data_IF_580278439063
#
_entry.id   IF_580278439063
#
_cell.length_a   1.000
_cell.length_b   1.000
_cell.length_c   1.000
_cell.angle_alpha   90.00
_cell.angle_beta   90.00
_cell.angle_gamma   90.00
#
_symmetry.space_group_name_H-M   'P 1'
#
loop_
_entity.id
_entity.type
_entity.pdbx_description
1 polymer ?
#
# COMPACT_ATOMS: atom_id res chain seq x y z
N UNK A 1 -20.90 4.72 20.82
CA UNK A 1 -19.04 6.05 19.69
C UNK A 1 -18.24 4.88 19.33
N UNK A 2 -18.60 4.14 18.34
CA UNK A 2 -17.16 3.27 17.56
C UNK A 2 -16.02 4.11 16.67
N UNK A 3 -15.26 4.23 17.72
CA UNK A 3 -14.14 5.09 17.02
C UNK A 3 -13.65 4.30 16.09
N UNK A 4 -13.57 4.92 14.33
CA UNK A 4 -13.15 4.41 13.49
C UNK A 4 -11.77 4.54 13.44
N UNK A 5 -10.76 3.55 13.03
CA UNK A 5 -9.45 3.99 13.48
C UNK A 5 -8.99 4.51 11.90
N UNK A 6 -8.38 5.73 12.69
CA UNK A 6 -7.87 6.96 11.31
C UNK A 6 -6.62 5.94 10.91
N UNK A 7 -6.22 6.25 9.41
CA UNK A 7 -4.71 6.04 8.95
C UNK A 7 -4.12 7.11 9.16
N UNK A 8 -2.70 6.78 10.07
CA UNK A 8 -1.68 8.08 10.11
C UNK A 8 -1.61 8.97 8.96
N UNK A 9 -1.04 10.29 9.73
CA UNK A 9 -0.78 11.41 9.16
C UNK A 9 0.97 10.98 8.48
N UNK A 10 0.99 11.48 7.52
CA UNK A 10 2.47 11.15 6.67
C UNK A 10 3.17 12.34 6.22
N UNK A 11 4.33 12.11 6.17
CA UNK A 11 4.98 13.16 4.63
C UNK A 11 6.13 12.16 4.26
N UNK A 12 6.33 11.36 2.96
CA UNK A 12 7.49 10.59 2.82
C UNK A 12 7.81 10.73 1.57
N UNK A 13 8.96 10.43 1.13
CA UNK A 13 9.41 10.33 -0.12
C UNK A 13 9.36 9.04 -1.12
N UNK A 14 8.79 8.91 -1.93
CA UNK A 14 8.35 7.44 -2.83
C UNK A 14 9.81 7.32 -3.49
N UNK A 15 10.21 5.99 -4.33
CA UNK A 15 11.59 5.69 -4.80
C UNK A 15 11.62 6.23 -6.09
N UNK A 16 10.80 7.56 -6.39
CA UNK A 16 11.69 8.46 -7.39
C UNK A 16 12.16 9.55 -6.48
N UNK A 17 12.38 9.98 -4.95
CA UNK A 17 12.61 11.14 -4.46
C UNK A 17 11.51 12.03 -4.48
N UNK A 18 9.92 11.44 -5.04
CA UNK A 18 8.70 12.17 -5.31
C UNK A 18 7.98 12.68 -3.74
N UNK A 19 7.94 13.77 -3.45
CA UNK A 19 7.11 13.50 -1.74
C UNK A 19 5.98 13.68 -1.68
N UNK A 20 5.32 12.66 -0.86
CA UNK A 20 4.10 12.26 -0.80
C UNK A 20 3.25 12.50 0.88
N UNK A 21 2.28 13.38 1.22
CA UNK A 21 1.52 13.62 2.26
C UNK A 21 0.39 13.00 2.37
N UNK A 22 -0.69 13.05 3.44
CA UNK A 22 -1.84 12.57 3.61
C UNK A 22 -3.05 13.50 2.82
N UNK A 23 -2.31 14.96 2.89
CA UNK A 23 -3.46 16.02 2.87
C UNK A 23 -3.50 16.30 1.19
N UNK A 24 -2.50 15.30 0.58
CA UNK A 24 -2.45 15.94 -1.04
C UNK A 24 -2.79 14.07 -1.47
N UNK A 25 -3.30 13.03 -0.83
CA UNK A 25 -4.22 12.30 -1.18
C UNK A 25 -5.53 12.64 -1.83
N UNK A 26 -6.31 11.62 -2.50
CA UNK A 26 -7.82 11.87 -2.89
C UNK A 26 -8.63 11.46 -1.70
N UNK A 27 -9.60 11.19 -1.25
CA UNK A 27 -10.49 11.26 -0.36
C UNK A 27 -10.82 9.65 -0.14
N UNK A 28 -10.28 8.67 -1.17
CA UNK A 28 -10.59 7.47 -1.34
C UNK A 28 -9.21 7.33 -1.83
N UNK A 29 -8.51 5.81 -0.97
CA UNK A 29 -7.08 6.00 -1.18
C UNK A 29 -7.12 4.00 -1.06
N UNK A 30 -6.05 3.54 -1.28
CA UNK A 30 -5.36 2.01 -0.87
C UNK A 30 -4.24 2.19 -0.08
N UNK A 31 -3.85 1.98 0.73
CA UNK A 31 -2.47 1.33 1.53
C UNK A 31 -2.35 0.41 1.23
N UNK A 32 -1.38 -0.26 0.68
CA UNK A 32 -0.66 -1.80 0.89
C UNK A 32 0.94 -1.18 1.40
N UNK A 33 1.07 -2.79 1.94
CA UNK A 33 1.94 -2.66 2.89
C UNK A 33 2.63 -3.94 2.46
N UNK A 34 4.07 -4.77 2.91
CA UNK A 34 4.73 -5.50 2.63
C UNK A 34 5.91 -5.62 3.03
N UNK A 35 6.62 -6.50 3.85
CA UNK A 35 8.27 -6.86 3.64
C UNK A 35 9.10 -6.45 2.11
N UNK A 36 10.07 -5.89 1.99
CA UNK A 36 10.88 -6.72 0.53
C UNK A 36 10.75 -7.63 0.32
N UNK A 37 11.29 -8.05 1.42
CA UNK A 37 11.95 -10.05 0.82
C UNK A 37 10.67 -11.17 1.31
N UNK A 38 9.54 -10.33 1.05
CA UNK A 38 8.19 -11.41 0.75
C UNK A 38 7.92 -11.49 -1.08
N UNK A 39 8.09 -13.06 -0.77
CA UNK A 39 8.55 -13.43 -2.21
C UNK A 39 7.04 -13.50 -2.77
N UNK A 40 5.83 -13.81 -1.64
CA UNK A 40 4.39 -14.46 -2.15
C UNK A 40 3.27 -13.13 -1.74
N UNK A 41 3.83 -11.95 -1.99
CA UNK A 41 3.65 -10.57 -1.69
C UNK A 41 2.88 -9.83 -3.16
N UNK A 42 3.52 -10.76 -4.07
CA UNK A 42 3.49 -9.78 -5.35
C UNK A 42 2.19 -10.24 -6.11
N UNK A 43 1.27 -11.20 -5.78
CA UNK A 43 0.04 -11.88 -5.84
C UNK A 43 -1.24 -10.64 -5.83
N UNK A 44 -1.02 -9.83 -4.34
CA UNK A 44 -1.80 -9.34 -3.84
C UNK A 44 -1.59 -7.86 -4.44
N UNK A 45 -0.85 -7.52 -4.52
CA UNK A 45 -0.05 -6.03 -5.50
C UNK A 45 -0.69 -5.91 -6.52
N UNK A 46 -0.32 -7.13 -7.59
CA UNK A 46 -0.96 -7.16 -8.24
C UNK A 46 -2.82 -7.13 -8.92
N UNK A 47 -3.15 -7.41 -8.14
CA UNK A 47 -4.49 -8.00 -8.14
C UNK A 47 -5.21 -6.08 -8.14
N UNK A 48 -4.15 -5.51 -7.01
CA UNK A 48 -4.58 -3.95 -6.37
C UNK A 48 -4.33 -2.88 -7.82
N UNK A 49 -2.68 -3.36 -8.42
CA UNK A 49 -2.61 -2.53 -9.10
C UNK A 49 -3.52 -2.57 -10.67
N UNK A 50 -3.90 -3.26 -10.85
CA UNK A 50 -5.27 -3.89 -12.08
C UNK A 50 -6.96 -2.70 -11.35
N UNK A 51 -7.03 -2.93 -10.13
CA UNK A 51 -8.28 -2.30 -9.95
C UNK A 51 -8.18 -0.87 -9.60
N UNK A 52 -7.31 -0.53 -8.74
CA UNK A 52 -7.41 0.73 -8.38
C UNK A 52 -7.14 1.08 -9.49
N UNK A 53 -7.18 2.73 -9.73
CA UNK A 53 -6.88 3.65 -10.34
C UNK A 53 -5.57 4.31 -9.96
N UNK A 54 -5.08 4.78 -11.04
CA UNK A 54 -3.72 5.49 -10.96
C UNK A 54 -3.68 6.95 -9.83
N UNK A 55 -2.94 6.87 -8.83
CA UNK A 55 -3.24 8.14 -7.74
C UNK A 55 -3.73 7.65 -6.85
N UNK A 56 -4.59 6.73 -6.62
CA UNK A 56 -5.31 5.69 -5.86
C UNK A 56 -4.69 4.20 -5.05
N UNK A 57 -3.58 4.36 -5.22
CA UNK A 57 -2.77 3.08 -4.89
C UNK A 57 -1.36 3.54 -4.20
N UNK A 58 -0.74 3.17 -3.18
CA UNK A 58 0.21 3.52 -2.42
C UNK A 58 1.17 2.31 -1.97
N UNK A 59 2.32 1.86 -2.01
CA UNK A 59 2.82 1.26 -1.64
C UNK A 59 3.78 0.73 -0.90
N UNK A 60 4.02 0.36 0.45
CA UNK A 60 4.74 0.80 0.89
C UNK A 60 5.25 -0.57 1.93
N UNK A 61 6.78 0.00 1.88
CA UNK A 61 7.55 -1.07 2.88
C UNK A 61 7.89 -1.12 4.34
N UNK A 62 7.44 -2.20 4.97
CA UNK A 62 6.89 -2.07 6.41
C UNK A 62 8.52 -2.18 7.28
N UNK A 63 9.58 -2.40 6.56
CA UNK A 63 11.22 -3.32 7.15
C UNK A 63 11.64 -2.36 7.59
N UNK A 64 11.83 -1.75 8.82
CA UNK A 64 12.93 -0.79 9.26
C UNK A 64 14.19 -1.32 9.37
N UNK A 65 14.68 -2.45 9.27
CA UNK A 65 15.75 -2.98 9.77
C UNK A 65 16.87 -2.50 8.40
N UNK A 66 18.10 -2.36 8.61
CA UNK A 66 19.25 -2.02 7.83
C UNK A 66 19.15 -2.96 6.57
N UNK A 67 19.38 -2.43 5.57
CA UNK A 67 19.66 -3.16 4.21
C UNK A 67 18.33 -3.31 3.81
N UNK A 68 17.23 -2.85 4.14
CA UNK A 68 15.91 -3.32 3.38
C UNK A 68 14.97 -1.96 3.57
N UNK A 69 16.29 -0.74 3.51
CA UNK A 69 15.46 0.87 2.76
C UNK A 69 15.17 0.89 1.15
N UNK A 70 16.39 0.27 0.54
CA UNK A 70 16.27 0.65 -1.09
C UNK A 70 14.93 -0.11 -1.79
N UNK A 71 14.14 1.20 -1.83
CA UNK A 71 12.72 1.34 -2.44
C UNK A 71 12.66 1.02 -3.71
N UNK A 72 13.97 1.91 -4.42
CA UNK A 72 14.18 1.88 -6.09
C UNK A 72 14.10 0.67 -6.58
N UNK A 73 15.24 -0.34 -6.18
CA UNK A 73 15.44 -1.27 -6.23
C UNK A 73 14.34 -2.52 -6.12
N UNK A 74 13.38 -2.26 -4.64
CA UNK A 74 12.33 -3.31 -4.33
C UNK A 74 11.21 -2.91 -5.35
N UNK A 75 11.32 -1.47 -6.05
CA UNK A 75 10.14 -1.61 -6.95
C UNK A 75 10.65 -1.74 -8.53
N UNK A 76 11.41 -2.19 -8.82
CA UNK A 76 12.06 -2.53 -9.80
C UNK A 76 11.61 -4.31 -9.75
N UNK A 77 11.94 -5.06 -8.80
CA UNK A 77 11.85 -6.35 -8.19
C UNK A 77 10.84 -6.49 -8.35
N UNK A 78 9.90 -6.02 -7.97
CA UNK A 78 7.91 -5.76 -8.13
C UNK A 78 7.57 -5.98 -9.80
N UNK A 79 8.08 -4.83 -10.29
CA UNK A 79 7.84 -4.84 -11.95
C UNK A 79 8.40 -5.75 -12.38
N UNK A 80 9.49 -5.97 -12.33
CA UNK A 80 10.13 -7.46 -12.35
C UNK A 80 9.45 -8.93 -12.41
N UNK A 81 9.07 -9.05 -11.15
CA UNK A 81 7.97 -10.26 -10.60
C UNK A 81 6.87 -10.09 -11.16
N UNK A 82 6.26 -9.39 -11.81
CA UNK A 82 4.64 -8.96 -12.30
C UNK A 82 5.28 -9.10 -14.02
N UNK A 83 6.08 -8.97 -14.08
CA UNK A 83 6.30 -8.67 -15.63
C UNK A 83 5.77 -7.39 -15.90
N UNK A 84 5.42 -6.38 -15.79
CA UNK A 84 4.76 -4.90 -16.27
C UNK A 84 5.36 -3.82 -15.33
N UNK A 85 5.11 -2.77 -15.82
CA UNK A 85 5.13 -1.22 -15.29
C UNK A 85 4.56 -0.84 -14.14
N UNK A 86 4.49 -0.84 -12.94
CA UNK A 86 4.04 -0.14 -12.12
C UNK A 86 4.17 1.25 -11.77
N UNK A 87 3.08 1.97 -11.66
CA UNK A 87 3.15 3.55 -11.71
C UNK A 87 3.14 3.95 -10.33
N UNK A 88 2.44 3.20 -9.44
CA UNK A 88 2.48 3.58 -7.47
C UNK A 88 3.58 4.09 -6.96
N UNK A 89 3.62 4.88 -6.33
CA UNK A 89 4.43 5.73 -5.38
C UNK A 89 4.73 4.49 -4.29
N UNK A 90 6.04 3.71 -4.42
CA UNK A 90 6.71 2.82 -3.08
C UNK A 90 7.53 3.41 -2.68
N UNK A 91 6.99 3.28 -1.25
CA UNK A 91 7.58 4.53 -0.03
C UNK A 91 8.47 3.70 1.23
N UNK A 92 9.37 3.57 1.73
CA UNK A 92 9.78 3.39 3.01
C UNK A 92 9.11 4.01 3.95
N UNK A 93 8.43 3.07 5.00
CA UNK A 93 7.36 3.65 5.97
C UNK A 93 7.08 3.05 7.10
N UNK A 94 8.67 2.72 7.83
CA UNK A 94 8.40 1.43 8.96
C UNK A 94 7.37 2.12 10.20
N UNK A 95 7.82 3.18 10.68
CA UNK A 95 6.83 3.91 11.45
C UNK A 95 5.34 3.85 11.31
N UNK A 96 4.87 4.41 9.86
CA UNK A 96 3.38 4.07 10.05
C UNK A 96 3.20 2.69 9.77
N UNK A 97 3.93 1.64 9.53
CA UNK A 97 3.79 0.36 9.98
C UNK A 97 3.33 -0.31 11.25
N UNK A 98 4.27 0.19 11.83
CA UNK A 98 4.22 -0.08 13.46
C UNK A 98 3.32 0.41 13.96
N UNK A 99 2.53 1.52 13.48
CA UNK A 99 1.85 2.17 14.22
C UNK A 99 0.10 1.47 13.91
N UNK A 100 0.23 1.02 12.28
CA UNK A 100 -0.92 0.29 12.48
C UNK A 100 -0.53 -1.26 12.56
N UNK A 101 0.15 -1.59 13.29
CA UNK A 101 0.74 -3.27 13.27
C UNK A 101 0.72 -3.90 12.23
N UNK A 102 1.30 -3.61 11.26
CA UNK A 102 1.22 -4.34 10.30
C UNK A 102 2.56 -5.26 10.06
N UNK A 103 2.03 -6.21 9.57
CA UNK A 103 2.83 -7.80 9.73
C UNK A 103 3.73 -7.84 8.38
N UNK A 104 5.15 -8.66 8.16
CA UNK A 104 5.47 -9.08 7.10
C UNK A 104 5.29 -9.02 5.59
N UNK A 105 4.13 -9.88 5.88
CA UNK A 105 2.76 -10.32 4.92
C UNK A 105 2.19 -9.27 4.12
N UNK A 106 1.47 -8.99 2.97
CA UNK A 106 0.48 -8.50 2.55
C UNK A 106 -0.33 -7.82 3.14
N UNK A 107 -0.85 -6.84 3.66
CA UNK A 107 -1.66 -5.72 4.36
C UNK A 107 -2.34 -4.93 3.81
N UNK A 108 -3.71 -4.58 3.61
CA UNK A 108 -4.14 -3.85 2.57
C UNK A 108 -5.33 -2.51 3.19
N UNK A 109 -4.81 -2.08 3.75
CA UNK A 109 -6.14 -0.54 4.21
C UNK A 109 -6.72 0.19 2.67
N UNK A 110 -7.71 0.04 3.03
CA UNK A 110 -8.57 0.57 1.95
C UNK A 110 -9.48 1.52 2.80
N UNK A 111 -8.93 3.29 2.92
CA UNK A 111 -8.96 4.26 3.54
C UNK A 111 -10.13 5.58 2.88
N UNK A 112 -11.12 5.79 3.25
CA UNK A 112 -11.69 7.30 2.75
C UNK A 112 -11.51 8.06 3.93
N UNK A 113 -11.45 9.68 3.54
CA UNK A 113 -11.70 10.43 4.42
C UNK A 113 -10.61 10.39 5.44
N UNK A 114 -9.35 9.92 5.50
CA UNK A 114 -8.68 9.45 6.74
C UNK A 114 -9.32 8.24 7.20
N UNK A 115 -10.33 7.90 7.23
CA UNK A 115 -10.95 6.56 8.17
C UNK A 115 -10.54 5.26 7.18
N UNK A 116 -10.08 4.67 8.73
CA UNK A 116 -9.65 2.89 7.41
C UNK A 116 -11.09 2.49 7.86
N UNK A 117 -12.00 2.04 6.66
CA UNK A 117 -12.75 1.29 6.42
C UNK A 117 -12.76 -0.35 6.23
N UNK A 118 -11.43 -0.39 5.65
CA UNK A 118 -11.09 -2.13 5.16
C UNK A 118 -9.85 -1.90 5.42
N UNK A 119 -9.30 -3.31 6.43
CA UNK A 119 -8.21 -3.71 6.49
C UNK A 119 -8.17 -5.14 6.43
N UNK A 120 -7.34 -5.90 5.12
CA UNK A 120 -7.23 -7.35 4.95
C UNK A 120 -5.39 -7.48 5.03
N UNK A 121 -5.60 -8.70 5.69
CA UNK A 121 -4.00 -9.17 5.85
C UNK A 121 -3.74 -10.87 5.17
N UNK A 122 -2.48 -11.35 4.33
CA UNK A 122 -2.70 -11.90 3.53
C UNK A 122 -2.78 -11.85 2.46
N UNK A 123 -2.75 -13.03 1.50
CA UNK A 123 -3.01 -13.07 -0.21
C UNK A 123 -4.73 -12.83 -0.46
N UNK A 124 -4.78 -11.55 -1.34
CA UNK A 124 -5.82 -11.46 -1.34
C UNK A 124 -5.97 -11.00 -3.14
N UNK A 125 -5.97 -11.88 -4.14
CA UNK A 125 -5.94 -11.75 -5.43
C UNK A 125 -7.24 -11.51 -6.11
N UNK A 126 -8.49 -11.68 -6.06
CA UNK A 126 -9.30 -11.66 -6.08
C UNK A 126 -9.89 -10.08 -6.66
N UNK A 127 -9.66 -9.81 -7.71
CA UNK A 127 -10.43 -8.75 -8.32
C UNK A 127 -11.17 -7.97 -8.16
N UNK A 128 -12.31 -8.94 -8.42
CA UNK A 128 -14.01 -9.00 -8.18
C UNK A 128 -14.41 -8.18 -6.33
N UNK A 129 -14.11 -9.17 -5.95
CA UNK A 129 -13.97 -8.68 -4.29
C UNK A 129 -12.89 -7.31 -3.80
N UNK A 130 -11.80 -7.15 -4.84
CA UNK A 130 -11.10 -5.55 -5.06
C UNK A 130 -12.05 -4.68 -5.03
N UNK A 131 -12.42 -4.97 -6.58
CA UNK A 131 -13.53 -3.81 -6.86
C UNK A 131 -14.87 -3.86 -6.26
N UNK A 132 -15.79 -4.75 -5.73
CA UNK A 132 -16.41 -4.40 -4.97
C UNK A 132 -16.52 -4.08 -3.69
N UNK A 133 -15.58 -3.91 -3.04
CA UNK A 133 -14.99 -2.62 -1.68
C UNK A 133 -14.45 -1.09 -2.33
N UNK A 134 -13.56 -1.13 -3.35
CA UNK A 134 -13.71 0.05 -4.21
C UNK A 134 -14.91 0.60 -4.62
N UNK A 135 -15.58 0.34 -4.81
CA UNK A 135 -16.77 1.09 -5.60
C UNK A 135 -17.86 0.79 -4.25
N UNK A 136 -17.72 0.35 -3.43
CA UNK A 136 -18.66 0.76 -1.88
C UNK A 136 -18.15 2.25 -1.06
N UNK A 137 -17.00 2.63 -1.45
CA UNK A 137 -16.40 3.79 -1.07
C UNK A 137 -16.82 4.80 -1.87
N UNK A 138 -17.76 5.00 -2.62
CA UNK A 138 -18.51 6.29 -2.83
C UNK A 138 -18.97 7.07 -2.14
#
# INVERSE_FOLDING_TARGET
MTVTPQFPEFELNDHRNLTWQSSDLPNRYVAYFSAIWCTHCKPTLGALDEVIPNGSLLVFNKDGRDGYSNISKWHTEMESGLNRSLPHPFIHAPDIALELNVTPIPTVFFVHNGDIIQRWEGLHEDKDQIREIWDSMR
#
